data_IF_601227211736
#
_entry.id   IF_601227211736
#
_cell.length_a   1.000
_cell.length_b   1.000
_cell.length_c   1.000
_cell.angle_alpha   90.00
_cell.angle_beta   90.00
_cell.angle_gamma   90.00
#
_symmetry.space_group_name_H-M   'P 1'
#
loop_
_entity.id
_entity.type
_entity.pdbx_description
1 polymer ?
#
# COMPACT_ATOMS: atom_id res chain seq x y z
N UNK A 1 4.03 2.99 -9.29
CA UNK A 1 3.74 2.37 -7.97
C UNK A 1 3.40 0.63 -8.19
N UNK A 2 3.95 0.02 -7.19
CA UNK A 2 3.49 -1.20 -6.89
C UNK A 2 2.14 -1.12 -5.83
N UNK A 3 1.22 -1.10 -6.53
CA UNK A 3 -0.10 -1.64 -5.46
C UNK A 3 -0.31 -2.65 -4.97
N UNK A 4 -0.20 -2.73 -3.21
CA UNK A 4 -0.13 -4.04 -2.42
C UNK A 4 -1.86 -3.61 -1.71
N UNK A 5 -2.42 -5.21 -1.43
CA UNK A 5 -3.42 -4.89 -0.86
C UNK A 5 -3.04 -5.64 0.30
N UNK A 6 -3.85 -5.16 1.57
CA UNK A 6 -3.48 -5.99 2.86
C UNK A 6 -5.09 -6.05 3.35
N UNK A 7 -5.48 -7.33 3.64
CA UNK A 7 -6.40 -7.99 4.62
C UNK A 7 -5.95 -8.59 5.85
N UNK A 8 -7.24 -8.40 7.02
CA UNK A 8 -7.35 -9.15 8.10
C UNK A 8 -7.11 -8.17 9.27
N UNK A 9 -7.05 -8.21 9.87
CA UNK A 9 -7.03 -7.46 11.64
C UNK A 9 -6.27 -6.29 11.65
N UNK A 10 -6.78 -5.74 12.13
CA UNK A 10 -6.04 -4.24 13.11
C UNK A 10 -5.42 -2.97 11.95
N UNK A 11 -6.11 -2.96 10.52
CA UNK A 11 -5.78 -2.41 9.26
C UNK A 11 -5.49 -0.91 9.92
N UNK A 12 -6.10 -0.54 10.83
CA UNK A 12 -5.72 0.64 11.14
C UNK A 12 -4.17 0.91 12.07
N UNK A 13 -3.67 -0.15 12.95
CA UNK A 13 -2.91 0.06 13.05
C UNK A 13 -1.82 -0.39 11.74
N UNK A 14 -2.17 -1.18 10.73
CA UNK A 14 -1.25 -1.73 10.02
C UNK A 14 -0.85 -0.18 9.20
N UNK A 15 -2.03 0.42 8.80
CA UNK A 15 -1.89 1.65 8.32
C UNK A 15 -0.85 3.06 8.16
N UNK A 16 -1.13 3.26 9.90
CA UNK A 16 0.14 4.03 10.58
C UNK A 16 1.61 3.76 10.46
N UNK A 17 1.53 2.14 10.86
CA UNK A 17 3.07 1.44 10.77
C UNK A 17 3.48 1.52 9.33
N UNK A 18 2.54 2.10 8.46
CA UNK A 18 3.08 2.06 6.71
C UNK A 18 3.46 3.49 6.76
N UNK A 19 2.37 4.41 7.37
CA UNK A 19 2.71 5.96 6.88
C UNK A 19 4.13 6.41 7.47
N UNK A 20 4.99 6.95 6.67
CA UNK A 20 6.56 7.62 6.53
C UNK A 20 7.29 6.64 6.09
N UNK A 21 6.42 5.45 6.27
CA UNK A 21 8.31 4.41 6.36
C UNK A 21 9.05 4.63 4.03
N UNK A 22 10.10 4.11 4.34
CA UNK A 22 10.60 4.47 3.13
C UNK A 22 9.94 3.13 1.77
N UNK A 23 10.06 4.39 0.72
CA UNK A 23 9.05 2.89 -0.46
C UNK A 23 7.72 3.17 -0.06
N UNK A 24 6.76 3.76 0.89
CA UNK A 24 5.73 3.98 1.06
C UNK A 24 5.30 5.09 0.57
N UNK A 25 4.47 4.96 -0.79
CA UNK A 25 4.00 6.24 -1.78
C UNK A 25 2.60 6.75 -0.86
N UNK A 26 1.79 5.87 -0.74
CA UNK A 26 0.49 6.04 0.08
C UNK A 26 -0.14 4.72 1.17
N UNK A 27 -0.91 4.60 1.96
CA UNK A 27 -2.12 3.83 2.33
C UNK A 27 -3.18 4.55 2.57
N UNK A 28 -4.46 4.08 2.30
CA UNK A 28 -5.91 4.10 2.86
C UNK A 28 -6.35 3.06 2.78
N UNK A 29 -7.27 2.71 3.61
CA UNK A 29 -8.12 2.08 3.67
C UNK A 29 -9.51 2.67 3.04
N UNK A 30 -9.89 1.04 2.53
CA UNK A 30 -11.44 1.24 1.67
C UNK A 30 -12.25 -0.25 2.50
N UNK A 31 -13.20 0.40 2.92
CA UNK A 31 -13.68 -1.19 3.67
C UNK A 31 -13.13 -2.06 4.48
N UNK A 32 -12.92 -2.81 4.58
CA UNK A 32 -12.15 -3.84 5.22
C UNK A 32 -10.82 -4.80 4.81
N UNK A 33 -10.08 -3.29 3.79
CA UNK A 33 -9.10 -3.88 2.91
C UNK A 33 -8.01 -2.44 3.39
N UNK A 34 -7.05 -2.43 2.99
CA UNK A 34 -5.74 -1.46 2.98
C UNK A 34 -4.46 -1.55 1.92
N UNK A 35 -5.36 -0.68 0.97
CA UNK A 35 -4.50 -1.04 0.23
C UNK A 35 -3.37 0.20 0.12
N UNK A 36 -1.98 -0.55 -0.35
CA UNK A 36 -0.82 0.23 -0.44
C UNK A 36 -0.14 0.89 -1.36
N UNK A 37 0.05 2.23 -1.94
CA UNK A 37 0.75 2.07 -2.81
C UNK A 37 2.52 2.06 -2.80
N UNK A 38 3.44 1.08 -2.99
CA UNK A 38 4.94 1.26 -2.80
C UNK A 38 5.26 1.83 -4.42
N UNK A 39 6.63 2.10 -3.86
CA UNK A 39 7.31 2.72 -4.63
C UNK A 39 7.85 1.51 -5.71
N UNK A 40 8.40 2.01 -7.34
CA UNK A 40 8.60 0.84 -8.16
C UNK A 40 9.95 0.48 -7.81
N UNK A 41 10.84 1.33 -7.21
CA UNK A 41 12.17 0.82 -6.94
C UNK A 41 12.28 -0.33 -5.58
N UNK A 42 11.26 -0.73 -5.44
CA UNK A 42 11.08 -1.77 -3.88
C UNK A 42 11.04 -3.46 -4.71
N UNK A 43 12.34 -3.70 -4.21
CA UNK A 43 12.12 -5.56 -5.35
C UNK A 43 11.03 -6.03 -5.08
N UNK A 44 10.62 -6.00 -3.64
CA UNK A 44 9.61 -7.14 -3.27
C UNK A 44 8.10 -6.31 -2.54
N UNK A 45 7.17 -5.16 -2.83
CA UNK A 45 6.50 -4.67 -2.38
C UNK A 45 5.85 -5.51 -1.42
N UNK A 46 5.11 -6.73 -1.55
CA UNK A 46 4.43 -7.53 -0.87
C UNK A 46 5.62 -8.11 0.73
N UNK A 47 6.51 -8.31 0.73
CA UNK A 47 7.12 -9.44 1.45
C UNK A 47 7.39 -7.43 2.58
N UNK A 48 7.75 -6.65 1.67
CA UNK A 48 8.20 -5.20 2.65
C UNK A 48 6.72 -4.97 3.32
N UNK A 49 5.53 -5.12 2.49
CA UNK A 49 4.51 -4.22 3.51
C UNK A 49 4.08 -4.96 4.68
N UNK A 50 4.46 -6.88 4.47
CA UNK A 50 4.24 -7.89 5.34
C UNK A 50 5.10 -7.75 6.17
N UNK A 51 6.47 -6.98 6.04
CA UNK A 51 7.30 -6.75 7.53
C UNK A 51 6.95 -5.76 7.62
N UNK A 52 6.58 -4.37 7.38
CA UNK A 52 6.27 -3.36 8.00
C UNK A 52 5.11 -3.53 8.86
N UNK A 53 4.24 -4.19 8.41
CA UNK A 53 2.39 -4.31 9.10
C UNK A 53 2.54 -5.62 9.98
N UNK A 54 3.52 -6.43 10.07
CA UNK A 54 3.34 -7.51 10.87
C UNK A 54 2.85 -8.78 10.21
N UNK A 55 3.07 -9.97 10.46
CA UNK A 55 2.50 -11.17 9.27
C UNK A 55 0.88 -11.49 10.23
N UNK A 56 1.17 -11.16 11.69
CA UNK A 56 -0.03 -12.15 12.53
C UNK A 56 -1.26 -11.57 12.07
N UNK A 57 -2.01 -12.36 11.36
CA UNK A 57 -3.35 -12.57 11.19
C UNK A 57 -3.58 -11.61 9.56
N UNK A 58 -2.69 -11.21 8.71
CA UNK A 58 -3.24 -10.35 8.13
C UNK A 58 -2.25 -11.42 6.61
N UNK A 59 -3.26 -10.72 5.59
CA UNK A 59 -2.54 -11.46 4.16
C UNK A 59 -2.15 -10.09 3.68
N UNK A 60 -1.11 -9.60 2.69
CA UNK A 60 -0.46 -9.15 1.72
C UNK A 60 -0.63 -9.32 0.37
N UNK A 61 -1.44 -9.01 -0.60
CA UNK A 61 -1.04 -9.59 -2.00
C UNK A 61 -0.86 -8.43 -3.07
N UNK A 62 0.22 -8.18 -3.72
CA UNK A 62 0.35 -7.85 -4.90
C UNK A 62 -0.97 -8.14 -5.95
N UNK A 63 -1.44 -6.83 -6.23
CA UNK A 63 -2.56 -6.28 -7.00
C UNK A 63 -1.91 -5.66 -8.42
N UNK A 64 -2.61 -6.21 -9.03
CA UNK A 64 -2.35 -5.27 -10.72
C UNK A 64 -3.05 -4.06 -9.80
N UNK A 65 -2.58 -2.73 -11.00
CA UNK A 65 -3.20 -1.73 -11.11
C UNK A 65 -4.44 -1.60 -11.54
N UNK A 66 -5.42 -1.54 -10.84
CA UNK A 66 -6.77 -0.92 -11.42
C UNK A 66 -6.80 0.62 -11.99
N UNK A 67 -8.12 0.70 -12.74
CA UNK A 67 -7.89 2.19 -13.44
C UNK A 67 -8.05 3.24 -12.65
N UNK A 68 -8.47 3.18 -10.84
CA UNK A 68 -8.35 4.26 -9.98
C UNK A 68 -6.97 4.81 -9.93
N UNK A 69 -6.28 3.50 -9.69
CA UNK A 69 -4.48 3.78 -9.14
C UNK A 69 -4.14 4.65 -10.09
N UNK A 70 -4.64 4.49 -11.31
CA UNK A 70 -4.07 5.74 -12.90
C UNK A 70 -4.47 6.85 -12.45
N UNK A 71 -5.58 6.78 -11.78
CA UNK A 71 -5.95 8.33 -11.37
C UNK A 71 -5.77 9.23 -10.16
N UNK A 72 -5.02 8.56 -9.35
CA UNK A 72 -3.79 8.65 -8.19
C UNK A 72 -2.89 9.67 -8.44
N UNK A 73 -2.14 8.51 -9.48
CA UNK A 73 -1.02 8.76 -10.20
C UNK A 73 -1.24 10.30 -11.03
N UNK A 74 -2.02 10.20 -11.79
CA UNK A 74 -2.70 11.32 -13.17
C UNK A 74 -2.49 13.05 -12.12
N UNK A 75 -3.04 12.74 -10.99
CA UNK A 75 -3.42 13.99 -10.37
C UNK A 75 -2.01 14.28 -9.61
N UNK A 76 -1.25 13.85 -9.00
CA UNK A 76 0.66 14.25 -8.58
C UNK A 76 0.87 14.79 -9.70
N UNK A 77 1.04 15.13 -11.06
CA UNK A 77 1.89 15.21 -11.77
C UNK A 77 1.42 16.51 -12.24
N UNK A 78 0.59 17.54 -11.56
CA UNK A 78 0.52 18.80 -12.29
C UNK A 78 0.03 20.14 -11.23
N UNK A 79 0.86 19.79 -10.09
CA UNK A 79 0.96 20.88 -9.00
C UNK A 79 2.42 21.81 -9.02
N UNK A 80 3.16 22.76 -10.26
CA UNK A 80 3.86 23.48 -10.21
C UNK A 80 3.57 24.79 -9.31
#
# INVERSE_FOLDING_TARGET
>A
ANPVEVTGGNLRQAKRALEGQAGVLSAAQIGERLRVLMDLSVADPEAEVKRITGAAGKTCALTRANLEDVFVLATRGNGT
#
